data_IF_178959112915
#
_entry.id   IF_178959112915
#
_cell.length_a   1.000
_cell.length_b   1.000
_cell.length_c   1.000
_cell.angle_alpha   90.00
_cell.angle_beta   90.00
_cell.angle_gamma   90.00
#
_symmetry.space_group_name_H-M   'P 1'
#
loop_
_entity.id
_entity.type
_entity.pdbx_description
1 polymer ?
#
# COMPACT_ATOMS: atom_id res chain seq x y z
N UNK A 1 -1.68 -14.89 -16.89
CA UNK A 1 -2.09 -13.91 -16.85
C UNK A 1 -1.95 -12.56 -16.70
N UNK A 2 -2.58 -11.15 -17.00
CA UNK A 2 -2.38 -9.97 -17.15
C UNK A 2 -2.76 -9.58 -16.11
N UNK A 3 -1.41 -8.72 -15.33
CA UNK A 3 -1.42 -7.90 -14.04
C UNK A 3 -2.08 -7.13 -14.70
N UNK A 4 -3.56 -6.22 -14.92
CA UNK A 4 -3.52 -5.21 -14.96
C UNK A 4 -3.48 -4.54 -13.50
N UNK A 5 -2.62 -3.58 -13.37
CA UNK A 5 -2.94 -2.37 -12.27
C UNK A 5 -3.97 -1.92 -11.75
N UNK A 6 -4.65 -2.66 -10.63
CA UNK A 6 -5.53 -1.84 -10.38
C UNK A 6 -5.39 -0.64 -9.38
N UNK A 7 -5.88 0.28 -10.39
CA UNK A 7 -5.62 1.10 -9.35
C UNK A 7 -7.09 2.07 -9.32
N UNK A 8 -7.18 2.13 -7.89
CA UNK A 8 -8.32 3.08 -7.33
C UNK A 8 -8.34 4.50 -7.35
N UNK A 9 -8.41 4.92 -8.45
CA UNK A 9 -8.07 6.75 -8.62
C UNK A 9 -8.96 7.12 -7.98
N UNK A 10 -9.16 8.18 -7.65
CA UNK A 10 -10.46 9.61 -7.51
C UNK A 10 -11.76 9.17 -8.67
N UNK A 11 -11.35 9.02 -9.84
CA UNK A 11 -12.34 8.99 -10.35
C UNK A 11 -13.05 7.89 -10.85
N UNK A 12 -12.60 6.19 -10.35
CA UNK A 12 -13.39 4.97 -10.00
C UNK A 12 -14.09 5.29 -8.76
N UNK A 13 -14.00 6.03 -7.58
CA UNK A 13 -14.69 6.44 -6.45
C UNK A 13 -15.59 7.36 -6.49
N UNK A 14 -15.72 8.07 -7.55
CA UNK A 14 -16.43 9.02 -8.23
C UNK A 14 -17.86 8.51 -8.64
N UNK A 15 -17.24 7.63 -9.58
CA UNK A 15 -18.09 7.09 -10.44
C UNK A 15 -18.76 5.61 -9.73
N UNK A 16 -18.21 4.95 -9.22
CA UNK A 16 -18.76 3.94 -8.30
C UNK A 16 -19.00 3.53 -6.84
N UNK A 17 -18.66 4.70 -6.33
CA UNK A 17 -18.77 4.52 -4.65
C UNK A 17 -20.00 5.41 -3.96
N UNK A 18 -19.66 6.37 -4.54
CA UNK A 18 -20.19 7.88 -3.57
C UNK A 18 -21.94 7.23 -4.32
N UNK A 19 -22.26 7.10 -5.19
CA UNK A 19 -23.84 6.61 -5.62
C UNK A 19 -24.30 5.88 -4.41
N UNK A 20 -24.25 4.62 -4.23
CA UNK A 20 -24.06 3.53 -3.14
C UNK A 20 -24.10 4.29 -1.87
N UNK A 21 -23.20 5.27 -1.09
CA UNK A 21 -23.34 5.89 -0.17
C UNK A 21 -24.18 6.91 0.52
N UNK A 22 -24.46 7.74 -1.23
CA UNK A 22 -25.99 8.47 -0.86
C UNK A 22 -27.24 7.46 -0.91
N UNK A 23 -27.24 6.12 -1.07
CA UNK A 23 -28.65 5.47 -0.47
C UNK A 23 -28.87 5.24 0.71
N UNK A 24 -28.08 5.36 1.61
CA UNK A 24 -27.90 5.25 2.92
C UNK A 24 -27.89 6.61 3.65
N UNK A 25 -28.78 8.08 3.02
CA UNK A 25 -28.37 9.43 3.80
C UNK A 25 -29.50 9.63 4.89
N UNK A 26 -30.17 8.57 5.05
CA UNK A 26 -31.39 8.10 5.95
C UNK A 26 -29.93 8.19 7.26
N UNK A 27 -29.09 7.64 7.21
CA UNK A 27 -28.15 7.36 8.48
C UNK A 27 -27.21 8.41 8.64
N UNK A 28 -26.72 8.03 10.20
CA UNK A 28 -25.30 9.33 10.33
C UNK A 28 -24.66 9.40 9.60
N UNK A 29 -23.72 10.56 9.77
CA UNK A 29 -22.15 10.17 8.73
C UNK A 29 -21.59 9.18 9.69
N UNK A 30 -21.54 8.89 10.94
CA UNK A 30 -20.63 8.49 12.13
C UNK A 30 -21.23 6.86 11.77
N UNK A 31 -22.45 6.40 11.45
CA UNK A 31 -22.86 5.35 10.83
C UNK A 31 -22.51 4.59 9.68
N UNK A 32 -22.60 5.58 8.43
CA UNK A 32 -22.20 5.04 7.94
C UNK A 32 -20.39 5.11 7.42
N UNK A 33 -19.62 6.06 8.07
CA UNK A 33 -18.36 6.29 7.78
C UNK A 33 -17.84 4.51 9.09
N UNK A 34 -18.13 4.56 9.66
CA UNK A 34 -17.93 3.05 10.22
C UNK A 34 -18.36 1.92 9.61
N UNK A 35 -19.36 1.87 8.87
CA UNK A 35 -19.79 0.64 8.30
C UNK A 35 -18.82 0.57 7.02
N UNK A 36 -18.17 1.78 6.50
CA UNK A 36 -16.99 1.78 5.61
C UNK A 36 -15.73 0.68 6.19
N UNK A 37 -15.18 1.57 6.86
CA UNK A 37 -14.71 1.12 8.01
C UNK A 37 -14.15 -0.25 8.21
N UNK A 38 -15.61 -0.91 8.89
CA UNK A 38 -15.34 -2.42 8.88
C UNK A 38 -15.27 -2.97 7.46
N UNK A 39 -16.20 -2.35 6.51
CA UNK A 39 -15.88 -3.23 5.29
C UNK A 39 -14.51 -3.67 4.57
N UNK A 40 -13.96 -2.43 5.33
CA UNK A 40 -12.69 -1.81 4.09
C UNK A 40 -11.60 -3.58 5.34
N UNK A 41 -11.58 -3.56 6.41
CA UNK A 41 -10.89 -3.98 7.85
C UNK A 41 -11.52 -5.86 6.89
N UNK A 42 -12.71 -6.21 6.62
CA UNK A 42 -12.74 -7.88 6.62
C UNK A 42 -12.69 -7.76 4.85
N UNK A 43 -12.78 -6.64 3.93
CA UNK A 43 -11.80 -6.87 2.20
C UNK A 43 -10.93 -7.02 2.51
N UNK A 44 -9.67 -6.99 3.71
CA UNK A 44 -8.10 -6.88 3.51
C UNK A 44 -7.93 -8.09 4.84
N UNK A 45 -8.95 -8.87 5.31
CA UNK A 45 -9.15 -9.78 5.84
C UNK A 45 -8.85 -11.10 4.73
N UNK A 46 -9.96 -11.07 3.93
CA UNK A 46 -10.36 -11.96 3.22
C UNK A 46 -8.99 -12.03 2.01
N UNK A 47 -8.22 -10.61 1.43
CA UNK A 47 -7.51 -10.53 0.78
C UNK A 47 -6.19 -11.27 1.46
N UNK A 48 -5.98 -11.35 2.83
CA UNK A 48 -4.90 -11.30 3.40
C UNK A 48 -5.19 -13.09 3.58
N UNK A 49 -5.89 -13.39 3.70
CA UNK A 49 -6.26 -15.15 3.76
C UNK A 49 -6.13 -15.86 2.41
N UNK A 50 -6.63 -15.24 1.64
CA UNK A 50 -6.69 -15.36 0.37
C UNK A 50 -5.13 -16.09 -0.08
N UNK A 51 -4.09 -15.01 -0.09
CA UNK A 51 -2.82 -15.13 -0.35
C UNK A 51 -1.91 -15.68 0.56
N UNK A 52 -2.22 -16.30 1.89
CA UNK A 52 -1.53 -16.33 2.82
C UNK A 52 -1.37 -17.88 2.73
N UNK A 53 0.25 -17.80 2.14
CA UNK A 53 0.68 -19.54 2.42
C UNK A 53 1.25 -20.14 3.64
N UNK A 54 1.48 -19.21 4.60
CA UNK A 54 1.51 -19.68 5.88
C UNK A 54 0.31 -19.30 7.11
N UNK A 55 0.07 -19.86 8.57
CA UNK A 55 -0.77 -19.69 8.91
C UNK A 55 -0.61 -18.73 9.37
N UNK A 56 -1.93 -17.84 9.53
CA UNK A 56 -1.71 -16.00 9.55
C UNK A 56 -1.31 -15.64 10.87
N UNK A 57 -1.41 -16.36 12.30
CA UNK A 57 -1.20 -16.05 13.51
C UNK A 57 0.26 -16.00 13.73
N UNK A 58 1.27 -16.70 12.55
CA UNK A 58 2.45 -16.61 12.40
C UNK A 58 3.22 -15.45 12.02
N UNK A 59 2.12 -14.51 11.19
CA UNK A 59 2.11 -13.43 10.21
C UNK A 59 2.34 -12.20 10.77
N UNK A 60 2.37 -11.64 10.46
CA UNK A 60 2.32 -9.87 10.63
C UNK A 60 1.90 -9.15 9.38
N UNK A 61 1.02 -8.13 9.56
CA UNK A 61 0.99 -7.04 8.74
C UNK A 61 1.65 -5.70 9.09
N UNK A 62 2.18 -4.69 8.33
CA UNK A 62 2.49 -3.50 8.38
C UNK A 62 1.48 -2.79 7.57
N UNK A 63 0.74 -1.63 8.23
CA UNK A 63 -0.26 -1.02 8.17
C UNK A 63 0.50 0.78 7.97
N UNK A 64 0.98 1.15 6.51
CA UNK A 64 1.38 2.38 6.45
C UNK A 64 0.34 3.50 5.83
N UNK A 65 1.44 4.50 5.33
CA UNK A 65 0.22 5.49 4.58
C UNK A 65 -0.91 6.58 5.67
N UNK A 66 -1.58 7.38 5.31
CA UNK A 66 -2.36 8.47 6.36
C UNK A 66 -3.41 7.27 6.89
N UNK A 67 -3.75 5.85 6.44
CA UNK A 67 -4.99 5.03 6.62
C UNK A 67 -4.24 4.22 8.61
N UNK A 68 -3.21 4.86 8.50
CA UNK A 68 -2.16 4.50 9.64
C UNK A 68 -2.65 5.06 11.11
N UNK A 69 -3.39 6.30 10.73
CA UNK A 69 -3.11 6.90 12.00
C UNK A 69 -5.01 7.29 11.71
N UNK A 70 -5.33 6.11 11.32
CA UNK A 70 -7.21 6.28 11.14
C UNK A 70 -7.18 4.90 12.30
N UNK A 71 -7.64 5.17 13.74
CA UNK A 71 -7.28 4.28 14.89
C UNK A 71 -8.79 3.66 14.60
N UNK A 72 -9.90 4.08 14.21
CA UNK A 72 -11.16 2.91 14.24
C UNK A 72 -10.56 1.67 13.17
N UNK A 73 -10.16 2.46 11.82
CA UNK A 73 -9.54 1.14 11.33
C UNK A 73 -8.42 0.76 11.72
N UNK A 74 -7.54 0.81 12.64
CA UNK A 74 -6.76 0.04 12.76
C UNK A 74 -7.02 -0.65 14.05
N UNK A 75 -8.19 -0.41 14.53
CA UNK A 75 -8.77 -1.54 15.61
C UNK A 75 -9.95 -2.16 15.29
N UNK A 76 -10.22 -1.71 13.84
CA UNK A 76 -11.31 -3.10 13.42
C UNK A 76 -10.07 -4.06 12.46
N UNK A 77 -9.40 -3.40 12.12
CA UNK A 77 -8.43 -4.38 11.65
C UNK A 77 -7.35 -5.74 12.68
N UNK A 78 -7.14 -4.97 13.70
CA UNK A 78 -7.02 -5.51 14.84
C UNK A 78 -7.48 -7.07 15.03
N UNK A 79 -9.03 -6.61 15.55
CA UNK A 79 -10.15 -7.41 15.51
C UNK A 79 -10.37 -8.68 14.10
N UNK A 80 -10.61 -8.18 13.48
CA UNK A 80 -10.29 -9.08 11.79
C UNK A 80 -9.58 -10.02 11.34
N UNK A 81 -8.11 -9.55 11.57
CA UNK A 81 -7.54 -10.47 11.04
C UNK A 81 -6.68 -11.29 12.63
N UNK A 82 -6.29 -12.31 12.19
CA UNK A 82 -5.48 -13.51 12.75
C UNK A 82 -4.43 -13.28 13.01
N UNK A 83 -3.50 -12.38 12.27
CA UNK A 83 -2.50 -11.53 12.44
C UNK A 83 -1.69 -10.59 13.07
N UNK A 84 -0.96 -10.13 14.03
CA UNK A 84 0.00 -8.82 14.31
C UNK A 84 -0.27 -7.90 13.12
N UNK A 85 -1.21 -6.80 13.74
CA UNK A 85 -1.24 -5.96 12.95
C UNK A 85 -0.65 -4.77 13.45
N UNK A 86 0.83 -4.59 12.54
CA UNK A 86 1.76 -3.71 13.12
C UNK A 86 1.66 -2.50 12.50
N UNK A 87 1.51 -1.04 13.36
CA UNK A 87 1.77 0.26 12.49
C UNK A 87 2.58 0.65 13.07
N UNK A 88 3.65 1.26 12.01
CA UNK A 88 5.30 1.51 12.52
C UNK A 88 5.47 3.11 13.28
N UNK A 89 6.01 3.54 13.54
CA UNK A 89 6.47 4.80 14.14
C UNK A 89 5.98 5.85 12.99
N UNK A 90 5.51 7.02 13.55
CA UNK A 90 4.96 8.25 13.14
C UNK A 90 6.06 8.95 11.77
N UNK A 91 7.70 9.01 12.18
CA UNK A 91 8.35 9.04 11.20
C UNK A 91 8.23 7.97 10.09
N UNK A 92 8.25 6.90 10.22
CA UNK A 92 8.20 5.87 9.16
C UNK A 92 7.38 6.15 8.09
N UNK A 93 6.02 6.24 8.30
CA UNK A 93 4.48 6.56 8.25
C UNK A 93 4.89 7.50 7.15
N UNK A 94 5.47 9.02 7.43
CA UNK A 94 5.72 10.29 7.25
C UNK A 94 6.58 10.20 6.03
N UNK A 95 7.82 9.81 6.12
CA UNK A 95 8.63 9.59 5.24
C UNK A 95 9.38 7.77 4.62
N UNK A 96 8.12 7.45 4.68
CA UNK A 96 8.03 6.22 3.80
C UNK A 96 8.72 6.37 2.14
N UNK A 97 7.85 7.36 1.32
CA UNK A 97 7.96 7.44 -0.22
C UNK A 97 9.71 8.31 -0.22
N UNK A 98 10.11 9.29 0.52
CA UNK A 98 11.50 9.69 0.40
C UNK A 98 12.35 8.52 0.54
N UNK A 99 12.29 7.41 1.75
CA UNK A 99 13.09 6.53 1.67
C UNK A 99 13.27 5.94 0.46
N UNK A 100 11.89 5.34 0.23
CA UNK A 100 12.02 4.45 -0.69
C UNK A 100 12.57 5.13 -2.37
N UNK A 101 12.42 6.28 -2.24
CA UNK A 101 12.54 7.55 -3.74
C UNK A 101 14.65 7.60 -3.46
N UNK A 102 14.94 7.84 -1.80
CA UNK A 102 16.43 7.35 -1.97
C UNK A 102 17.03 6.21 -2.04
N UNK A 103 15.96 4.98 -2.06
CA UNK A 103 16.99 4.05 -2.12
C UNK A 103 17.12 3.58 -3.30
N UNK A 104 15.87 3.83 -4.35
CA UNK A 104 15.51 3.55 -6.23
C UNK A 104 16.62 4.58 -6.38
N UNK A 105 16.99 5.85 -6.23
CA UNK A 105 18.09 6.99 -6.46
C UNK A 105 19.90 6.53 -6.51
N UNK A 106 19.67 5.52 -4.98
CA UNK A 106 21.04 4.90 -4.92
C UNK A 106 20.83 4.07 -5.71
N UNK A 107 20.29 2.96 -5.75
CA UNK A 107 20.47 1.74 -6.69
C UNK A 107 20.87 1.99 -8.44
N UNK A 108 19.90 3.18 -8.51
CA UNK A 108 20.46 4.06 -10.05
C UNK A 108 21.85 4.93 -10.00
N UNK A 109 22.65 4.68 -8.80
CA UNK A 109 23.48 5.68 -9.12
C UNK A 109 24.31 4.27 -9.13
N UNK A 110 24.61 3.32 -8.26
CA UNK A 110 25.35 1.57 -8.39
C UNK A 110 25.14 1.01 -9.85
N UNK A 111 23.88 1.15 -10.53
CA UNK A 111 23.30 0.64 -11.96
C UNK A 111 22.90 -0.83 -11.36
N UNK A 112 22.41 -0.83 -10.13
CA UNK A 112 21.29 -2.00 -10.09
C UNK A 112 20.13 -1.57 -10.26
N UNK A 113 19.53 -2.95 -10.54
CA UNK A 113 17.95 -2.86 -11.23
C UNK A 113 17.13 -2.22 -9.78
N UNK A 114 16.35 -1.34 -10.28
CA UNK A 114 15.73 -0.40 -9.12
C UNK A 114 13.97 -0.57 -9.65
N UNK A 115 13.36 -1.23 -10.49
CA UNK A 115 12.21 -1.58 -11.36
C UNK A 115 12.14 -2.61 -11.58
N UNK A 116 11.41 -3.56 -10.51
CA UNK A 116 10.94 -5.31 -10.82
C UNK A 116 10.12 -5.58 -11.92
N UNK A 117 10.35 -6.63 -12.92
CA UNK A 117 9.64 -6.93 -13.48
C UNK A 117 8.28 -7.83 -12.85
N UNK A 118 8.54 -8.12 -11.89
CA UNK A 118 7.67 -8.66 -11.33
C UNK A 118 6.66 -7.43 -10.08
N UNK A 119 6.75 -6.54 -10.32
CA UNK A 119 5.97 -5.18 -9.63
C UNK A 119 5.12 -4.84 -11.04
N UNK A 120 5.96 -4.39 -12.57
CA UNK A 120 5.48 -3.70 -13.68
C UNK A 120 5.28 -4.36 -15.08
N UNK A 121 5.06 -6.11 -14.59
CA UNK A 121 4.57 -6.89 -15.80
C UNK A 121 5.62 -6.99 -17.27
N UNK A 122 6.43 -5.94 -16.96
CA UNK A 122 8.06 -5.88 -17.65
C UNK A 122 8.57 -7.38 -18.18
N UNK A 123 9.09 -7.79 -19.28
CA UNK A 123 9.80 -8.97 -19.34
C UNK A 123 10.84 -9.22 -18.55
N UNK A 124 12.04 -8.21 -18.00
CA UNK A 124 12.90 -7.86 -17.27
C UNK A 124 12.71 -7.32 -16.18
N UNK A 125 13.83 -7.35 -15.05
CA UNK A 125 13.95 -6.33 -14.52
C UNK A 125 14.52 -5.08 -15.18
N UNK A 126 14.75 -4.21 -14.57
CA UNK A 126 15.51 -2.49 -15.42
C UNK A 126 15.90 -1.99 -14.46
N UNK A 127 16.93 -1.09 -14.95
CA UNK A 127 17.71 0.13 -14.03
C UNK A 127 17.52 1.21 -14.83
N UNK A 128 15.95 2.16 -14.15
CA UNK A 128 15.20 3.24 -14.74
C UNK A 128 15.89 4.69 -13.61
N UNK A 129 15.22 5.45 -14.39
CA UNK A 129 15.57 6.60 -14.36
C UNK A 129 17.31 7.48 -14.96
N UNK A 130 16.90 8.63 -15.08
CA UNK A 130 18.33 9.05 -15.73
C UNK A 130 19.20 9.89 -14.77
N UNK A 131 20.40 9.74 -15.06
CA UNK A 131 21.62 10.75 -13.98
C UNK A 131 21.64 11.89 -15.11
N UNK A 132 21.82 12.67 -14.21
CA UNK A 132 22.58 14.44 -14.92
C UNK A 132 23.48 14.63 -14.07
N UNK A 133 24.90 15.08 -14.53
CA UNK A 133 26.00 14.92 -14.03
C UNK A 133 27.54 13.98 -13.90
N UNK A 134 27.86 14.47 -13.29
CA UNK A 134 29.20 13.54 -13.06
C UNK A 134 29.22 12.42 -11.80
N UNK A 135 29.05 11.56 -11.51
CA UNK A 135 28.71 10.57 -10.58
C UNK A 135 29.74 9.37 -10.35
N UNK A 136 30.83 9.91 -11.41
CA UNK A 136 32.07 8.61 -11.52
C UNK A 136 32.54 8.43 -10.43
N UNK A 137 32.58 9.15 -9.48
CA UNK A 137 33.13 9.36 -7.72
C UNK A 137 32.15 8.19 -6.83
N UNK A 138 30.95 8.08 -7.23
CA UNK A 138 30.12 7.37 -6.48
C UNK A 138 29.86 5.81 -6.64
N UNK A 139 30.82 5.92 -8.11
CA UNK A 139 30.52 3.81 -8.65
C UNK A 139 31.75 3.71 -8.25
N UNK A 140 31.86 3.25 -7.35
CA UNK A 140 32.98 2.33 -6.99
C UNK A 140 32.52 0.56 -7.28
N UNK A 141 33.37 0.01 -8.27
CA UNK A 141 33.44 -1.15 -8.84
C UNK A 141 33.37 -2.31 -7.40
#
# INVERSE_FOLDING_TARGET
MLFRSKSLGREWINKNFWHIVREFDDLSVEDRMKTLVMHIAIQVRKAVESVSEKPLHESSMYVTGGGAFNDCLIDHLRSELACEVVVPEANMINYKEAMIFALLGAMRVHNQCNTLSSATGASVDWVAGSLDGDFGHLITN
#
